data_IF_607353044979
#
_entry.id   IF_607353044979
#
_cell.length_a   1.000
_cell.length_b   1.000
_cell.length_c   1.000
_cell.angle_alpha   90.00
_cell.angle_beta   90.00
_cell.angle_gamma   90.00
#
_symmetry.space_group_name_H-M   'P 1'
#
loop_
_entity.id
_entity.type
_entity.pdbx_description
1 polymer ?
#
# COMPACT_ATOMS: atom_id res chain seq x y z
N UNK A 1 8.48 -2.77 11.37
CA UNK A 1 7.44 -1.60 11.81
C UNK A 1 6.23 -2.40 12.28
N UNK A 2 5.10 -2.60 12.79
CA UNK A 2 4.12 -3.04 13.01
C UNK A 2 2.96 -2.79 12.87
N UNK A 3 1.94 -3.15 12.30
CA UNK A 3 0.35 -2.22 11.37
C UNK A 3 -0.51 -2.61 12.55
N UNK A 4 -1.34 -1.96 13.29
CA UNK A 4 -1.67 -2.32 14.42
C UNK A 4 -3.14 -2.42 14.76
N UNK A 5 -3.64 -1.33 14.05
CA UNK A 5 -5.09 -1.04 13.28
C UNK A 5 -5.71 -0.28 12.36
N UNK A 6 -6.86 -0.30 12.21
CA UNK A 6 -7.46 0.84 10.60
C UNK A 6 -8.82 0.92 10.99
N UNK A 7 -9.20 1.88 10.02
CA UNK A 7 -10.67 2.29 10.12
C UNK A 7 -10.94 3.47 9.15
N UNK A 8 -12.20 3.65 9.14
CA UNK A 8 -12.26 4.60 8.03
C UNK A 8 -11.96 5.74 8.60
N UNK A 9 -10.51 6.61 7.08
CA UNK A 9 -9.98 7.40 7.17
C UNK A 9 -8.81 7.41 8.43
N UNK A 10 -8.43 6.02 9.10
CA UNK A 10 -6.96 6.16 9.47
C UNK A 10 -6.54 4.95 9.35
N UNK A 11 -4.92 4.75 9.85
CA UNK A 11 -4.52 3.47 10.13
C UNK A 11 -3.44 3.87 11.57
N UNK A 12 -3.09 2.80 12.08
CA UNK A 12 -2.62 3.18 13.17
C UNK A 12 -0.68 2.44 13.13
N UNK A 13 0.20 2.85 12.60
CA UNK A 13 1.82 1.81 12.42
C UNK A 13 2.54 2.55 13.85
N UNK A 14 3.10 1.18 14.16
CA UNK A 14 4.13 2.00 15.60
C UNK A 14 3.18 2.62 16.81
N UNK A 15 2.33 2.00 16.94
CA UNK A 15 1.02 3.23 17.52
C UNK A 15 0.97 4.46 17.59
N UNK A 16 1.31 4.86 16.41
CA UNK A 16 0.86 6.51 15.68
C UNK A 16 0.04 6.13 14.79
N UNK A 17 -0.80 7.25 14.85
CA UNK A 17 -2.31 7.11 14.00
C UNK A 17 -2.33 8.34 12.85
N UNK A 18 -2.01 7.74 11.67
CA UNK A 18 -1.71 8.44 10.39
C UNK A 18 -3.15 8.37 9.99
N UNK A 19 -3.65 9.72 9.55
CA UNK A 19 -5.07 9.84 8.87
C UNK A 19 -5.16 9.85 7.33
N UNK A 20 -4.02 9.55 6.91
CA UNK A 20 -3.77 9.51 5.14
C UNK A 20 -3.65 7.75 4.75
N UNK A 21 -3.48 8.36 3.43
CA UNK A 21 -2.77 6.56 2.81
C UNK A 21 -1.36 6.83 3.09
N UNK A 22 -0.72 5.29 3.72
CA UNK A 22 0.44 5.35 3.82
C UNK A 22 1.39 4.41 3.02
N UNK A 23 2.83 4.88 2.73
CA UNK A 23 3.34 3.72 2.37
C UNK A 23 4.62 3.32 3.27
N UNK A 24 4.85 2.15 3.36
CA UNK A 24 5.74 1.17 4.54
C UNK A 24 7.33 1.34 3.33
N UNK A 25 8.20 1.53 3.94
CA UNK A 25 9.58 0.94 3.70
C UNK A 25 10.04 0.71 4.64
N UNK A 26 11.42 0.91 4.82
CA UNK A 26 12.24 1.11 6.34
C UNK A 26 11.54 2.20 6.92
N UNK A 27 10.95 3.14 6.51
CA UNK A 27 10.37 4.37 7.27
C UNK A 27 8.60 4.37 6.20
N UNK A 28 7.89 5.15 7.34
CA UNK A 28 6.55 4.65 7.06
C UNK A 28 6.30 6.86 5.95
N UNK A 29 5.73 6.63 5.28
CA UNK A 29 5.92 7.51 4.47
C UNK A 29 4.38 8.01 4.26
N UNK A 30 3.85 9.22 3.90
CA UNK A 30 2.42 9.46 3.33
C UNK A 30 2.57 8.88 1.81
N UNK A 31 1.65 8.69 0.93
CA UNK A 31 1.59 8.42 -0.40
C UNK A 31 1.46 9.71 -0.69
N UNK A 32 2.05 9.89 -2.03
CA UNK A 32 2.18 11.18 -2.74
C UNK A 32 1.29 10.67 -4.00
N UNK A 33 0.37 11.19 -4.03
CA UNK A 33 -1.09 10.62 -4.95
C UNK A 33 -0.80 11.77 -6.71
N UNK A 34 0.50 12.39 -6.04
CA UNK A 34 0.51 13.54 -7.39
C UNK A 34 0.82 12.33 -8.92
N UNK A 35 1.81 11.24 -9.24
CA UNK A 35 1.81 10.92 -10.13
C UNK A 35 0.39 9.91 -11.14
N UNK A 36 -0.69 9.67 -10.06
CA UNK A 36 -1.91 8.89 -10.11
C UNK A 36 -3.19 10.22 -10.35
N UNK A 37 -3.30 11.62 -9.70
CA UNK A 37 -3.88 12.57 -9.58
C UNK A 37 -4.36 12.99 -11.39
N UNK A 38 -3.85 12.41 -12.50
CA UNK A 38 -4.58 13.26 -13.98
C UNK A 38 -5.41 11.98 -14.39
N UNK A 39 -5.33 10.93 -13.28
CA UNK A 39 -6.58 9.62 -13.77
C UNK A 39 -7.76 10.02 -12.72
N UNK A 40 -7.93 10.57 -11.82
CA UNK A 40 -9.14 10.76 -11.05
C UNK A 40 -9.91 11.16 -11.56
N UNK A 41 -9.91 12.10 -13.04
CA UNK A 41 -11.26 12.21 -13.51
C UNK A 41 -11.69 10.95 -14.18
N UNK A 42 -10.84 10.12 -14.95
CA UNK A 42 -11.99 8.92 -15.74
C UNK A 42 -12.30 7.89 -14.74
N UNK A 43 -11.29 7.68 -13.30
CA UNK A 43 -12.08 6.42 -12.68
C UNK A 43 -12.93 7.27 -11.20
N UNK A 44 -12.94 8.67 -10.97
CA UNK A 44 -13.22 8.96 -9.80
C UNK A 44 -12.56 9.04 -8.54
N UNK A 45 -11.98 8.43 -8.49
CA UNK A 45 -10.98 8.29 -7.54
C UNK A 45 -9.64 8.02 -8.21
N UNK A 46 -8.62 8.11 -7.52
CA UNK A 46 -7.28 8.25 -7.82
C UNK A 46 -6.90 7.01 -7.37
N UNK A 47 -6.51 6.01 -8.80
CA UNK A 47 -5.80 5.21 -8.65
C UNK A 47 -4.68 4.29 -8.18
N UNK A 48 -4.39 3.69 -7.59
CA UNK A 48 -2.91 2.98 -7.36
C UNK A 48 -2.07 2.44 -8.61
N UNK A 49 -1.46 3.29 -9.34
CA UNK A 49 -0.82 2.77 -10.34
C UNK A 49 0.61 2.00 -10.27
N UNK A 50 1.02 1.37 -11.14
CA UNK A 50 1.96 0.74 -11.32
C UNK A 50 3.37 1.13 -11.36
N UNK A 51 3.29 2.82 -11.74
CA UNK A 51 4.47 3.80 -11.45
C UNK A 51 4.90 4.20 -9.97
N UNK A 52 3.66 4.41 -9.41
CA UNK A 52 3.84 4.43 -7.70
C UNK A 52 4.11 3.47 -7.57
N UNK A 53 4.32 2.53 -7.26
CA UNK A 53 4.65 0.58 -7.28
C UNK A 53 6.23 1.14 -7.58
N UNK A 54 6.42 1.37 -8.40
CA UNK A 54 7.86 1.47 -8.82
C UNK A 54 8.43 2.25 -8.22
N UNK A 55 8.00 3.48 -7.83
CA UNK A 55 8.43 5.11 -7.55
C UNK A 55 9.14 4.41 -6.01
N UNK A 56 7.89 4.15 -5.72
CA UNK A 56 8.53 3.61 -3.78
C UNK A 56 9.30 2.90 -3.86
N UNK A 57 9.19 1.80 -4.73
CA UNK A 57 9.88 0.36 -4.06
C UNK A 57 11.25 -0.17 -4.97
N UNK A 58 11.51 0.48 -5.96
CA UNK A 58 12.60 0.37 -6.75
C UNK A 58 14.17 0.59 -5.86
N UNK A 59 14.34 0.96 -4.95
CA UNK A 59 15.31 1.35 -4.01
C UNK A 59 15.16 0.38 -3.06
N UNK A 60 13.86 0.39 -2.43
CA UNK A 60 13.50 -0.29 -1.27
C UNK A 60 13.96 -2.45 -1.45
N UNK A 61 13.11 -2.54 -2.78
CA UNK A 61 13.64 -3.75 -3.17
C UNK A 61 12.92 -4.55 -2.22
N UNK A 62 11.31 -4.62 -1.79
CA UNK A 62 10.85 -5.66 -1.05
C UNK A 62 10.60 -7.25 -1.72
N UNK A 63 10.69 -8.21 -1.46
CA UNK A 63 10.01 -9.65 -1.63
C UNK A 63 8.65 -9.87 -1.61
N UNK A 64 7.50 -8.58 -1.08
CA UNK A 64 6.47 -8.86 -1.06
C UNK A 64 5.84 -7.31 -1.10
N UNK A 65 4.80 -7.08 -1.72
CA UNK A 65 4.10 -5.86 -1.43
C UNK A 65 2.83 -6.29 -1.18
N UNK A 66 2.57 -5.56 -0.32
CA UNK A 66 0.89 -5.68 0.38
C UNK A 66 0.12 -4.16 0.24
N UNK A 67 -0.94 -4.05 -0.77
CA UNK A 67 -1.46 -3.28 -0.65
C UNK A 67 -2.85 -3.53 0.04
N UNK A 68 -3.14 -2.67 0.66
CA UNK A 68 -4.94 -2.28 1.29
C UNK A 68 -5.38 -1.67 0.49
N UNK A 69 -6.50 -2.08 0.08
CA UNK A 69 -7.68 -1.33 -1.07
C UNK A 69 -8.37 -0.62 -0.45
N UNK A 70 -8.48 -0.58 0.40
CA UNK A 70 -9.19 0.57 1.60
C UNK A 70 -10.44 -0.17 2.36
N UNK A 71 -10.90 0.53 3.34
CA UNK A 71 -11.96 -0.14 4.20
C UNK A 71 -12.58 -1.36 3.48
N UNK A 72 -13.04 -0.73 2.40
CA UNK A 72 -14.15 -1.72 1.44
C UNK A 72 -13.47 -2.29 0.45
N UNK A 73 -12.45 -1.83 0.35
CA UNK A 73 -11.85 -2.52 -1.08
C UNK A 73 -11.49 -2.01 -2.27
N UNK A 74 -12.58 -0.99 -2.53
CA UNK A 74 -12.42 0.09 -3.58
C UNK A 74 -11.32 0.54 -4.49
N UNK A 75 -10.33 0.81 -3.61
CA UNK A 75 -9.28 1.45 -4.46
C UNK A 75 -8.51 0.57 -5.84
N UNK A 76 -9.19 1.24 -7.10
CA UNK A 76 -8.84 0.99 -8.53
C UNK A 76 -7.03 0.65 -8.21
N UNK A 77 -6.83 -0.45 -9.23
CA UNK A 77 -5.40 -0.81 -9.27
C UNK A 77 -5.09 -0.61 -10.58
N UNK A 78 -3.87 0.01 -11.16
CA UNK A 78 -3.58 -0.13 -12.57
C UNK A 78 -2.12 -0.43 -13.23
N UNK A 79 -1.78 -1.35 -13.16
CA UNK A 79 -0.48 -1.83 -13.72
C UNK A 79 0.23 -2.07 -12.40
N UNK A 80 -0.28 -2.54 -11.45
CA UNK A 80 0.54 -2.44 -10.38
C UNK A 80 1.10 -4.33 -10.27
N UNK A 81 0.03 -5.35 -10.50
CA UNK A 81 0.65 -6.21 -10.78
C UNK A 81 2.40 -6.55 -12.00
N UNK A 82 2.29 -5.97 -12.77
CA UNK A 82 3.40 -6.13 -13.69
C UNK A 82 4.16 -5.47 -13.20
N UNK A 83 4.05 -3.89 -12.43
CA UNK A 83 5.13 -3.22 -11.80
C UNK A 83 5.46 -4.24 -10.21
N UNK A 84 4.83 -5.04 -9.48
CA UNK A 84 5.50 -6.15 -8.78
C UNK A 84 6.26 -7.12 -9.28
N UNK A 85 6.01 -7.46 -10.79
CA UNK A 85 6.49 -8.40 -11.49
C UNK A 85 8.04 -7.98 -11.98
N UNK A 86 7.50 -6.96 -12.52
CA UNK A 86 8.93 -6.14 -12.96
C UNK A 86 9.93 -5.58 -11.64
N UNK A 87 9.59 -5.57 -10.31
CA UNK A 87 10.58 -5.80 -9.42
C UNK A 87 10.85 -6.91 -8.33
N UNK A 88 10.28 -7.64 -9.11
CA UNK A 88 10.62 -9.42 -8.81
C UNK A 88 9.95 -9.47 -7.50
N UNK A 89 8.88 -9.21 -7.38
CA UNK A 89 8.34 -9.01 -5.61
C UNK A 89 6.46 -9.97 -5.91
N UNK A 90 6.23 -10.58 -5.11
CA UNK A 90 5.05 -10.83 -4.89
C UNK A 90 4.34 -9.78 -4.89
N UNK A 91 2.86 -9.65 -5.16
CA UNK A 91 1.56 -8.86 -4.59
C UNK A 91 0.32 -9.73 -3.93
N UNK A 92 0.55 -8.91 -2.83
CA UNK A 92 -1.02 -9.22 -2.35
C UNK A 92 -1.81 -8.01 -2.01
N UNK A 93 -3.01 -8.13 -2.62
CA UNK A 93 -3.76 -6.96 -2.32
C UNK A 93 -5.18 -7.42 -1.84
N UNK A 94 -5.36 -6.94 -0.58
CA UNK A 94 -6.66 -6.81 0.47
C UNK A 94 -6.96 -5.57 0.79
N UNK A 95 -8.67 -5.75 1.37
CA UNK A 95 -9.07 -4.79 1.97
C UNK A 95 -8.25 -4.48 3.22
N UNK A 96 -8.13 -3.20 3.70
CA UNK A 96 -6.92 -2.65 4.45
C UNK A 96 -7.02 -3.74 5.78
N UNK A 97 -7.73 -4.06 6.15
CA UNK A 97 -7.90 -4.56 7.96
C UNK A 97 -7.20 -5.89 7.66
N UNK A 98 -7.56 -6.49 6.26
CA UNK A 98 -7.03 -7.98 6.50
C UNK A 98 -5.30 -7.84 5.60
N UNK A 99 -4.99 -6.51 5.06
CA UNK A 99 -3.61 -6.35 4.38
C UNK A 99 -2.92 -5.76 5.85
N UNK A 100 -3.30 -5.56 6.70
CA UNK A 100 -2.82 -5.32 7.98
C UNK A 100 -2.09 -6.72 8.58
N UNK A 101 -2.95 -7.40 8.85
CA UNK A 101 -2.54 -8.87 9.40
C UNK A 101 -1.62 -9.87 8.43
N UNK A 102 -1.79 -9.24 7.07
CA UNK A 102 -0.47 -10.19 6.08
C UNK A 102 0.70 -9.76 6.35
N UNK A 103 0.86 -8.57 5.80
CA UNK A 103 1.48 -7.56 6.39
C UNK A 103 2.59 -8.16 7.82
N UNK A 104 1.81 -8.28 8.87
CA UNK A 104 2.66 -8.00 10.26
C UNK A 104 3.02 -9.68 10.09
N UNK A 105 2.23 -10.48 9.60
CA UNK A 105 2.73 -11.81 9.31
C UNK A 105 4.07 -12.01 8.80
N UNK A 106 4.08 -11.19 7.37
CA UNK A 106 5.25 -12.07 6.51
C UNK A 106 6.69 -11.11 7.21
N UNK A 107 6.43 -10.04 7.84
CA UNK A 107 7.25 -9.39 8.41
C UNK A 107 7.98 -10.40 9.88
N UNK A 108 6.97 -10.63 10.36
CA UNK A 108 7.31 -11.66 11.53
C UNK A 108 8.20 -13.24 10.86
N UNK A 109 7.89 -13.39 9.52
CA UNK A 109 8.38 -14.54 8.93
C UNK A 109 9.85 -14.24 8.53
N UNK A 110 10.17 -12.85 8.54
CA UNK A 110 11.72 -12.33 8.33
C UNK A 110 11.53 -11.91 6.98
N UNK A 111 10.27 -11.94 6.46
CA UNK A 111 10.30 -11.48 4.72
C UNK A 111 10.30 -9.66 4.93
N UNK A 112 11.20 -9.41 4.11
CA UNK A 112 11.17 -7.95 3.62
C UNK A 112 10.00 -7.09 2.89
N UNK A 113 9.29 -6.85 3.83
CA UNK A 113 7.83 -6.46 2.99
C UNK A 113 8.23 -4.99 2.76
N UNK A 114 7.05 -4.29 1.56
CA UNK A 114 6.82 -3.28 1.33
C UNK A 114 5.38 -2.98 1.50
N UNK A 115 4.49 -2.15 1.92
CA UNK A 115 2.97 -1.90 1.97
C UNK A 115 2.38 -0.34 1.56
N UNK A 116 1.31 -0.57 1.18
CA UNK A 116 0.83 0.83 1.04
C UNK A 116 -0.51 0.40 1.06
N UNK A 117 -1.15 1.19 2.19
CA UNK A 117 -2.40 1.40 2.73
C UNK A 117 -3.24 2.70 2.62
N UNK A 118 -4.21 2.31 1.77
CA UNK A 118 -5.48 3.23 1.36
C UNK A 118 -6.35 3.16 2.79
N UNK A 119 -6.65 4.45 3.31
CA UNK A 119 -7.77 4.87 4.45
C UNK A 119 -9.34 4.46 4.27
N UNK A 120 -9.84 5.05 3.38
CA UNK A 120 -10.75 5.55 2.82
C UNK A 120 -11.35 4.32 2.23
N UNK A 121 -12.29 4.54 1.12
CA UNK A 121 -12.95 3.73 -0.02
C UNK A 121 -12.00 3.63 -1.38
#
# INVERSE_FOLDING_TARGET
>A
MRAESTGFGYVVIDGKRYGHDVVLTDEVRPRRKELSKSLRSRFGHTPLTGEEILAYFRDYRPEVIVVGTGQFGALPLVGVDEAARELGAELIAKRTGEALKEYNRLVKEGRRVGALFHVTC
#
